data_IF_660392617098
#
_entry.id   IF_660392617098
#
_cell.length_a   1.000
_cell.length_b   1.000
_cell.length_c   1.000
_cell.angle_alpha   90.00
_cell.angle_beta   90.00
_cell.angle_gamma   90.00
#
_symmetry.space_group_name_H-M   'P 1'
#
loop_
_entity.id
_entity.type
_entity.pdbx_description
1 polymer ?
#
# COMPACT_ATOMS: atom_id res chain seq x y z
N UNK A 1 -15.10 6.24 -9.43
CA UNK A 1 -14.42 4.98 -8.85
C UNK A 1 -15.19 3.87 -8.04
N UNK A 2 -14.48 2.92 -8.54
CA UNK A 2 -15.52 1.69 -7.72
C UNK A 2 -14.41 1.04 -6.76
N UNK A 3 -14.64 1.09 -5.17
CA UNK A 3 -13.12 0.53 -4.40
C UNK A 3 -14.16 -1.19 -3.95
N UNK A 4 -13.63 -1.64 -4.39
CA UNK A 4 -13.99 -3.53 -3.42
C UNK A 4 -12.92 -4.21 -2.51
N UNK A 5 -12.78 -4.32 -1.40
CA UNK A 5 -12.17 -4.38 -0.55
C UNK A 5 -12.64 -6.33 0.16
N UNK A 6 -11.84 -7.22 0.18
CA UNK A 6 -11.92 -8.25 0.25
C UNK A 6 -10.77 -8.89 1.86
N UNK A 7 -10.78 -8.99 2.97
CA UNK A 7 -10.01 -9.08 4.33
C UNK A 7 -10.13 -11.11 4.61
N UNK A 8 -9.38 -12.16 4.98
CA UNK A 8 -9.58 -13.23 5.31
C UNK A 8 -8.72 -14.18 4.61
N UNK A 9 -7.78 -13.60 3.14
CA UNK A 9 -6.79 -14.49 2.99
C UNK A 9 -5.93 -14.64 3.65
N UNK A 10 -4.95 -15.96 3.39
CA UNK A 10 -3.67 -15.74 4.10
C UNK A 10 -2.43 -14.69 3.12
N UNK A 11 -1.23 -14.25 4.08
CA UNK A 11 -0.58 -13.72 3.49
C UNK A 11 0.16 -14.66 2.35
N UNK A 12 -0.17 -15.53 1.78
CA UNK A 12 0.43 -16.49 0.49
C UNK A 12 -0.64 -16.63 -0.49
N UNK A 13 -0.16 -16.73 -1.73
CA UNK A 13 -0.60 -17.08 -2.50
C UNK A 13 -1.17 -18.12 -3.12
N UNK A 14 -2.34 -17.80 -3.87
CA UNK A 14 -3.59 -18.99 -3.88
C UNK A 14 -3.87 -19.20 -5.10
N UNK A 15 -4.29 -20.15 -5.38
CA UNK A 15 -5.25 -20.20 -6.99
C UNK A 15 -6.77 -20.00 -6.46
N UNK A 16 -7.20 -19.69 -5.65
CA UNK A 16 -8.52 -19.08 -4.80
C UNK A 16 -8.24 -17.49 -5.47
N UNK A 17 -7.33 -16.92 -4.78
CA UNK A 17 -7.02 -15.38 -4.55
C UNK A 17 -6.63 -15.02 -6.25
N UNK A 18 -5.81 -16.05 -6.83
CA UNK A 18 -5.88 -15.62 -8.74
C UNK A 18 -6.66 -15.28 -8.96
N UNK A 19 -7.84 -16.60 -9.30
CA UNK A 19 -9.16 -16.84 -9.48
C UNK A 19 -9.98 -15.81 -9.46
N UNK A 20 -10.22 -15.33 -8.27
CA UNK A 20 -10.97 -14.23 -7.50
C UNK A 20 -10.35 -13.14 -8.41
N UNK A 21 -9.38 -12.38 -8.21
CA UNK A 21 -8.67 -11.32 -9.02
C UNK A 21 -8.63 -11.06 -10.60
N UNK A 22 -8.60 -12.21 -11.07
CA UNK A 22 -9.25 -12.41 -12.82
C UNK A 22 -10.84 -12.15 -12.49
N UNK A 23 -11.63 -12.97 -12.25
CA UNK A 23 -12.57 -11.94 -12.11
C UNK A 23 -13.31 -10.96 -11.86
N UNK A 24 -12.40 -10.33 -11.34
CA UNK A 24 -12.42 -8.61 -10.96
C UNK A 24 -12.04 -7.79 -11.68
N UNK A 25 -11.27 -8.15 -12.78
CA UNK A 25 -9.92 -7.84 -13.80
C UNK A 25 -11.38 -8.24 -15.37
N UNK A 26 -11.98 -9.38 -15.65
CA UNK A 26 -13.05 -9.62 -16.29
C UNK A 26 -14.00 -8.67 -15.78
N UNK A 27 -14.53 -7.69 -14.98
CA UNK A 27 -15.51 -7.23 -14.64
C UNK A 27 -15.22 -6.02 -14.33
N UNK A 28 -14.26 -5.58 -15.34
CA UNK A 28 -13.56 -4.23 -15.35
C UNK A 28 -12.55 -3.37 -14.21
N UNK A 29 -12.55 -4.03 -13.40
CA UNK A 29 -11.19 -3.56 -12.34
C UNK A 29 -10.54 -3.40 -12.96
N UNK A 30 -9.73 -2.24 -12.74
CA UNK A 30 -8.46 -1.53 -13.94
C UNK A 30 -6.99 -1.77 -12.76
N UNK A 31 -6.87 -1.44 -11.64
CA UNK A 31 -5.85 -1.10 -10.77
C UNK A 31 -6.32 -2.49 -9.67
N UNK A 32 -5.55 -3.27 -8.73
CA UNK A 32 -5.90 -4.10 -7.48
C UNK A 32 -4.00 -3.65 -6.71
N UNK A 33 -4.61 -3.95 -5.70
CA UNK A 33 -3.81 -3.00 -4.50
C UNK A 33 -3.62 -4.41 -3.52
N UNK A 34 -2.91 -5.17 -3.53
CA UNK A 34 -2.46 -6.00 -3.12
C UNK A 34 -1.88 -6.00 -1.81
N UNK A 35 -2.29 -5.91 -0.71
CA UNK A 35 -1.96 -5.14 0.68
C UNK A 35 -2.09 -6.50 1.49
N UNK A 36 -1.03 -7.62 1.30
CA UNK A 36 -0.95 -8.64 2.14
C UNK A 36 0.27 -9.40 1.50
N UNK A 37 1.48 -9.22 1.82
CA UNK A 37 2.95 -10.28 1.66
C UNK A 37 2.85 -10.74 0.16
N UNK A 38 2.59 -11.98 0.01
CA UNK A 38 2.72 -13.14 -1.05
C UNK A 38 1.77 -13.06 -1.97
N UNK A 39 0.33 -12.73 -1.42
CA UNK A 39 -0.90 -12.75 -2.04
C UNK A 39 -0.76 -11.84 -3.46
N UNK A 40 0.58 -10.76 -3.37
CA UNK A 40 0.78 -10.37 -4.54
C UNK A 40 1.12 -10.95 -5.92
N UNK A 41 1.56 -11.91 -5.51
CA UNK A 41 1.96 -13.13 -6.42
C UNK A 41 0.74 -13.46 -7.61
N UNK A 42 -0.51 -13.87 -6.68
CA UNK A 42 -2.04 -14.68 -6.89
C UNK A 42 -2.29 -13.28 -7.78
N UNK A 43 -2.23 -12.12 -7.80
CA UNK A 43 -2.56 -10.86 -8.37
C UNK A 43 -2.15 -10.57 -9.03
N UNK A 44 -1.09 -10.86 -9.33
CA UNK A 44 0.36 -10.21 -10.67
C UNK A 44 0.07 -11.11 -11.79
N UNK A 45 -0.15 -12.58 -11.07
CA UNK A 45 -0.50 -13.04 -11.82
C UNK A 45 -1.46 -13.29 -12.57
N UNK A 46 -2.78 -12.67 -12.14
CA UNK A 46 -4.17 -12.07 -12.34
C UNK A 46 -3.89 -10.87 -13.86
N UNK A 47 -3.98 -10.15 -12.94
CA UNK A 47 -3.36 -9.02 -13.46
C UNK A 47 -2.66 -9.32 -15.50
N UNK A 48 -1.57 -9.92 -15.17
CA UNK A 48 -0.80 -10.10 -16.56
C UNK A 48 -1.38 -11.23 -17.32
N UNK A 49 -2.80 -11.96 -17.05
CA UNK A 49 -3.72 -12.46 -17.78
C UNK A 49 -4.96 -11.73 -18.08
N UNK A 50 -5.09 -10.64 -17.70
CA UNK A 50 -6.64 -9.65 -18.35
C UNK A 50 -5.71 -8.43 -18.31
N UNK A 51 -4.25 -7.89 -18.95
CA UNK A 51 -3.93 -6.38 -19.40
C UNK A 51 -4.61 -5.25 -17.83
N UNK A 52 -4.68 -5.91 -16.72
CA UNK A 52 -4.50 -5.30 -15.54
C UNK A 52 -2.81 -4.54 -14.89
N UNK A 53 -3.64 -4.03 -13.59
CA UNK A 53 -2.70 -3.30 -12.94
C UNK A 53 -2.49 -3.53 -11.77
N UNK A 54 -1.59 -3.95 -11.06
CA UNK A 54 -1.06 -3.81 -9.58
C UNK A 54 -0.67 -2.60 -8.56
N UNK A 55 -0.90 -2.40 -7.78
CA UNK A 55 -0.31 -2.05 -6.96
C UNK A 55 0.45 -2.74 -5.66
N UNK A 56 1.60 -2.93 -5.77
CA UNK A 56 2.55 -3.76 -4.60
C UNK A 56 3.00 -3.19 -3.15
N UNK A 57 3.19 -3.72 -2.35
CA UNK A 57 3.46 -3.41 -0.49
C UNK A 57 4.36 -3.98 -0.07
N UNK A 58 4.67 -3.15 0.87
CA UNK A 58 6.01 -3.11 1.34
C UNK A 58 7.69 -2.70 0.88
N UNK A 59 7.51 -3.21 -0.22
CA UNK A 59 9.21 -2.97 -0.84
C UNK A 59 8.63 -2.35 -2.11
N UNK A 60 9.93 -1.78 -2.96
CA UNK A 60 9.40 -1.86 -4.47
C UNK A 60 9.54 -3.30 -4.69
N UNK A 61 8.16 -3.94 -5.86
CA UNK A 61 7.83 -5.06 -6.52
C UNK A 61 7.81 -5.08 -8.07
N UNK A 62 7.97 -3.75 -8.45
CA UNK A 62 8.08 -3.38 -9.73
C UNK A 62 9.29 -4.65 -10.94
N UNK A 63 10.21 -5.15 -10.08
CA UNK A 63 10.79 -5.79 -10.72
C UNK A 63 10.13 -7.73 -10.98
N UNK A 64 8.96 -7.49 -10.03
CA UNK A 64 8.63 -8.56 -10.05
C UNK A 64 7.71 -9.21 -11.08
N UNK A 65 6.87 -8.13 -11.91
CA UNK A 65 5.62 -8.21 -12.96
C UNK A 65 5.93 -7.16 -13.58
N UNK A 66 5.92 -6.86 -15.07
CA UNK A 66 5.69 -5.76 -15.88
C UNK A 66 4.39 -4.83 -15.56
N UNK A 67 3.13 -5.72 -14.53
CA UNK A 67 1.90 -5.23 -14.26
C UNK A 67 1.79 -4.55 -12.91
N UNK A 68 3.38 -4.24 -12.20
CA UNK A 68 3.19 -3.07 -11.11
C UNK A 68 3.54 -2.14 -11.73
N UNK A 69 2.33 -0.98 -11.56
CA UNK A 69 2.41 0.30 -11.80
C UNK A 69 3.04 1.08 -10.48
N UNK A 70 2.82 0.76 -9.64
CA UNK A 70 3.83 0.88 -8.19
C UNK A 70 3.75 0.43 -6.76
N UNK A 71 4.03 0.45 -5.84
CA UNK A 71 4.38 0.04 -4.42
C UNK A 71 4.02 0.71 -3.14
N UNK A 72 2.66 0.70 -2.30
CA UNK A 72 2.82 1.38 -1.15
C UNK A 72 3.95 0.60 0.16
N UNK A 73 5.26 1.65 -0.09
CA UNK A 73 6.17 0.80 0.45
C UNK A 73 5.87 1.47 1.56
N UNK A 74 6.80 0.51 2.80
CA UNK A 74 7.25 0.91 4.40
C UNK A 74 8.47 0.68 4.69
N UNK A 75 8.88 1.97 5.45
CA UNK A 75 10.23 2.48 5.70
C UNK A 75 10.54 1.28 6.57
N UNK A 76 11.23 0.16 6.40
CA UNK A 76 10.95 -0.96 7.04
C UNK A 76 12.80 -0.62 7.73
N UNK A 77 13.68 -0.67 7.43
CA UNK A 77 15.11 -0.15 7.70
C UNK A 77 14.97 1.08 8.85
N UNK A 78 14.32 2.11 8.36
CA UNK A 78 14.35 3.34 9.27
C UNK A 78 13.33 2.72 10.46
N UNK A 79 12.54 2.03 10.43
CA UNK A 79 11.84 1.39 11.68
C UNK A 79 12.49 0.64 12.29
N UNK A 80 13.27 -0.53 11.96
CA UNK A 80 14.28 -1.00 12.78
C UNK A 80 15.29 -0.36 13.48
N UNK A 81 15.77 0.58 12.63
CA UNK A 81 16.46 1.89 13.32
C UNK A 81 16.25 2.85 14.09
N UNK A 82 14.97 2.91 14.20
CA UNK A 82 14.25 3.86 15.12
C UNK A 82 14.51 2.72 16.20
N UNK A 83 13.77 2.00 15.98
CA UNK A 83 13.56 1.12 17.67
C UNK A 83 15.05 0.66 17.70
N UNK A 84 15.72 0.03 17.04
CA UNK A 84 17.25 0.02 17.80
C UNK A 84 17.96 1.25 18.36
N UNK A 85 17.91 2.62 18.30
CA UNK A 85 18.27 3.56 18.49
C UNK A 85 17.51 3.82 19.94
N UNK A 86 16.37 3.79 20.14
CA UNK A 86 15.95 3.60 21.75
C UNK A 86 16.35 2.50 22.50
N UNK A 87 17.26 1.49 22.09
CA UNK A 87 17.35 0.92 22.75
C UNK A 87 19.20 1.47 22.99
N UNK A 88 19.80 1.87 22.29
CA UNK A 88 20.83 2.17 22.77
C UNK A 88 21.15 3.42 23.39
N UNK A 89 20.21 4.51 23.15
CA UNK A 89 20.38 5.70 23.83
C UNK A 89 19.49 5.71 25.35
N UNK A 90 19.01 4.47 25.74
CA UNK A 90 18.31 3.83 27.27
C UNK A 90 16.66 4.29 26.71
N UNK A 91 15.88 4.81 26.20
CA UNK A 91 14.32 5.36 25.98
C UNK A 91 13.66 4.17 25.80
N UNK A 92 13.94 2.76 25.53
CA UNK A 92 13.20 1.36 24.72
C UNK A 92 12.14 1.75 26.00
N UNK A 93 12.19 2.44 27.19
CA UNK A 93 11.08 1.70 27.86
C UNK A 93 9.81 2.89 27.54
N UNK A 94 10.12 3.87 26.76
CA UNK A 94 9.07 4.51 26.18
C UNK A 94 8.45 3.82 25.22
N UNK A 95 8.65 2.92 24.43
CA UNK A 95 7.71 2.54 23.49
C UNK A 95 7.80 0.73 23.52
N UNK A 96 8.58 0.09 24.69
CA UNK A 96 8.01 -1.18 25.01
C UNK A 96 6.90 -1.59 25.09
N UNK A 97 6.59 -2.59 24.62
CA UNK A 97 4.99 -2.90 25.09
C UNK A 97 3.29 -2.32 24.67
N UNK A 98 4.04 -0.61 23.41
CA UNK A 98 3.32 0.26 23.44
C UNK A 98 3.00 0.05 21.99
N UNK A 99 1.95 0.46 21.04
CA UNK A 99 1.71 0.53 19.87
C UNK A 99 2.34 2.00 19.51
N UNK A 100 3.44 1.96 18.40
CA UNK A 100 3.79 3.71 17.85
C UNK A 100 3.55 3.49 16.21
N UNK A 101 3.19 4.04 15.85
CA UNK A 101 2.44 4.80 14.39
C UNK A 101 3.93 5.24 13.83
N UNK A 102 4.85 4.83 12.99
CA UNK A 102 5.68 5.78 12.17
C UNK A 102 5.36 6.22 11.06
N UNK A 103 5.35 7.19 10.49
CA UNK A 103 4.82 8.14 9.02
C UNK A 103 5.43 8.28 8.17
N UNK A 104 4.92 9.34 7.55
CA UNK A 104 5.86 10.22 6.38
C UNK A 104 6.52 11.20 6.98
N UNK A 105 7.13 11.64 8.36
CA UNK A 105 7.61 12.16 8.95
C UNK A 105 8.93 11.23 9.54
N UNK A 106 8.64 10.19 9.17
CA UNK A 106 9.62 9.36 10.16
C UNK A 106 10.16 8.29 9.14
N UNK A 107 9.76 8.99 7.79
CA UNK A 107 10.42 7.86 6.56
C UNK A 107 9.96 6.31 6.60
N UNK A 108 8.73 5.94 6.92
CA UNK A 108 8.37 4.79 7.11
C UNK A 108 7.14 4.61 6.11
N UNK A 109 6.57 5.36 5.26
CA UNK A 109 5.99 5.07 4.20
C UNK A 109 6.44 5.82 2.85
N UNK A 110 5.96 5.44 1.87
CA UNK A 110 6.55 6.02 1.04
C UNK A 110 6.10 5.23 -0.74
N UNK A 111 6.28 5.93 -2.08
CA UNK A 111 6.39 5.47 -3.45
C UNK A 111 7.43 5.10 -3.82
N UNK A 112 8.06 4.06 -4.79
CA UNK A 112 9.00 3.78 -5.65
C UNK A 112 9.29 4.92 -6.68
N UNK A 113 10.54 6.48 -6.44
CA UNK A 113 10.55 7.09 -7.06
C UNK A 113 11.66 6.82 -8.15
N UNK A 114 12.36 5.82 -7.74
CA UNK A 114 13.18 5.17 -9.29
C UNK A 114 12.80 4.36 -10.42
N UNK A 115 11.41 3.50 -9.70
CA UNK A 115 10.64 3.48 -10.95
C UNK A 115 9.36 3.61 -11.11
N UNK A 116 9.24 4.81 -10.75
CA UNK A 116 8.26 5.59 -11.46
C UNK A 116 7.74 5.93 -12.65
N UNK A 117 6.11 4.91 -12.56
CA UNK A 117 5.81 4.84 -13.90
C UNK A 117 4.24 5.37 -13.85
N UNK A 118 3.94 6.28 -13.06
CA UNK A 118 2.76 7.36 -13.74
C UNK A 118 2.95 8.26 -14.27
N UNK A 119 1.85 8.39 -15.55
CA UNK A 119 2.26 9.54 -16.54
C UNK A 119 1.54 11.12 -16.11
N UNK A 120 0.42 10.41 -15.71
CA UNK A 120 -0.35 12.04 -14.89
C UNK A 120 -0.09 12.54 -13.51
N UNK A 121 0.79 11.92 -12.97
CA UNK A 121 1.27 12.36 -11.35
C UNK A 121 3.06 12.29 -11.72
N UNK A 122 3.68 13.32 -11.63
CA UNK A 122 4.92 13.48 -11.43
C UNK A 122 5.35 12.77 -9.74
N UNK A 123 6.55 12.60 -9.88
CA UNK A 123 7.45 12.48 -8.79
C UNK A 123 7.61 13.99 -7.54
N UNK A 124 7.36 14.86 -8.70
CA UNK A 124 7.34 16.68 -7.76
C UNK A 124 6.18 16.46 -7.40
N UNK A 125 4.98 16.22 -7.67
CA UNK A 125 3.51 16.16 -7.14
C UNK A 125 3.89 15.48 -5.49
N UNK A 126 4.16 14.01 -6.17
CA UNK A 126 4.21 13.27 -4.69
C UNK A 126 4.90 13.84 -4.08
N UNK A 127 6.09 13.83 -4.04
CA UNK A 127 7.11 14.66 -3.07
C UNK A 127 6.52 16.23 -2.12
N UNK A 128 5.51 17.10 -3.08
CA UNK A 128 4.45 17.85 -2.37
C UNK A 128 3.44 17.03 -1.91
N UNK A 129 2.76 16.38 -2.02
CA UNK A 129 1.94 15.24 -0.46
C UNK A 129 2.42 14.94 0.33
N UNK A 130 3.91 14.13 -0.03
CA UNK A 130 4.33 13.68 1.21
C UNK A 130 4.93 14.50 2.66
N UNK A 131 5.30 15.96 1.97
CA UNK A 131 5.84 16.66 2.63
C UNK A 131 4.63 17.09 3.28
N UNK A 132 3.14 17.23 2.66
CA UNK A 132 2.21 17.82 3.32
C UNK A 132 2.04 16.48 4.66
N UNK A 133 2.22 15.69 4.08
CA UNK A 133 1.63 14.11 5.04
C UNK A 133 2.69 14.64 6.48
N UNK A 134 4.04 14.73 6.09
CA UNK A 134 5.18 14.70 7.13
C UNK A 134 4.90 16.13 7.66
N UNK A 135 4.69 17.55 7.53
CA UNK A 135 4.02 18.65 8.73
C UNK A 135 3.20 18.41 8.93
N UNK A 136 1.91 17.61 8.42
CA UNK A 136 0.95 17.45 9.42
C UNK A 136 -0.20 18.48 8.62
N UNK A 137 -0.27 19.20 7.50
CA UNK A 137 -1.16 19.59 6.90
C UNK A 137 -2.19 19.07 5.80
N UNK A 138 -1.79 17.93 5.91
CA UNK A 138 -2.36 16.94 5.17
C UNK A 138 -2.57 15.50 5.99
N UNK A 139 -3.74 14.92 7.06
CA UNK A 139 -3.95 13.76 7.48
C UNK A 139 -4.60 13.26 6.64
N UNK A 140 -4.19 11.58 7.09
CA UNK A 140 -4.70 10.55 6.27
C UNK A 140 -6.01 10.16 7.40
N UNK A 141 -7.22 9.94 7.64
CA UNK A 141 -7.95 9.39 8.49
C UNK A 141 -7.86 7.85 8.64
N UNK A 142 -7.61 7.83 9.52
CA UNK A 142 -7.53 6.29 10.18
C UNK A 142 -8.55 5.56 10.87
N UNK A 143 -10.47 6.58 11.25
CA UNK A 143 -11.08 6.10 11.79
C UNK A 143 -11.69 5.20 10.59
N UNK A 144 -11.64 3.58 10.55
CA UNK A 144 -11.97 3.17 10.02
C UNK A 144 -13.71 2.80 10.29
N UNK A 145 -14.35 3.33 11.19
CA UNK A 145 -15.84 3.42 11.49
C UNK A 145 -16.60 4.48 10.89
N UNK A 146 -15.69 5.11 10.21
CA UNK A 146 -16.12 5.96 8.88
C UNK A 146 -16.11 6.55 8.06
N UNK A 147 -17.43 5.26 7.09
CA UNK A 147 -16.93 5.82 5.86
C UNK A 147 -17.65 7.22 5.24
N UNK A 148 -16.67 8.37 5.49
CA UNK A 148 -17.39 9.32 5.16
C UNK A 148 -17.66 9.42 3.32
N UNK A 149 -18.98 10.16 3.57
CA UNK A 149 -19.05 10.20 2.11
C UNK A 149 -18.20 11.13 1.23
N UNK A 150 -17.41 10.19 0.02
CA UNK A 150 -16.44 10.42 -0.80
C UNK A 150 -17.34 11.00 -2.26
N UNK A 151 -17.65 12.42 -2.95
CA UNK A 151 -18.08 13.01 -3.95
C UNK A 151 -17.76 12.38 -4.96
N UNK A 152 -16.67 11.57 -5.43
CA UNK A 152 -16.12 11.17 -6.65
C UNK A 152 -15.57 9.70 -6.68
N UNK A 153 -16.02 8.53 -5.28
CA UNK A 153 -15.36 7.32 -4.51
C UNK A 153 -17.42 6.83 -4.67
N UNK A 154 -17.55 5.30 -5.37
CA UNK A 154 -18.23 4.56 -4.39
C UNK A 154 -17.50 3.20 -3.91
N UNK A 155 -17.83 3.34 -2.85
CA UNK A 155 -17.44 1.89 -2.14
C UNK A 155 -18.50 0.85 -2.27
N UNK A 156 -17.66 -0.50 -2.29
CA UNK A 156 -18.24 -1.43 -2.52
C UNK A 156 -17.93 -2.62 -1.57
N UNK A 157 -18.20 -3.18 -0.45
CA UNK A 157 -18.05 -3.70 0.25
C UNK A 157 -18.21 -5.09 0.25
N UNK A 158 -17.15 -5.58 -0.13
CA UNK A 158 -17.44 -7.34 -0.54
C UNK A 158 -17.27 -8.03 0.16
N UNK A 159 -18.42 -9.11 0.69
CA UNK A 159 -18.68 -9.99 1.85
C UNK A 159 -18.23 -10.79 1.75
#
# INVERSE_FOLDING_TARGET
>A
MNYSWLYGASFAASTELQTMASGWYENGTEVIFACGGNMFQSVAAAAAANDGAVVGVDVDQSSQSDTVITSAMKGLSASVQWACGKVYDGSFDEIGGTFVTLGAKDNAVGLPTATWSLTKWTVDDYNAMLAKMADGSLVVDNDYSKLDSTDSLTLNLVK
#
